data_IF_343852402967
#
_entry.id   IF_343852402967
#
_cell.length_a   1.000
_cell.length_b   1.000
_cell.length_c   1.000
_cell.angle_alpha   90.00
_cell.angle_beta   90.00
_cell.angle_gamma   90.00
#
_symmetry.space_group_name_H-M   'P 1'
#
loop_
_entity.id
_entity.type
_entity.pdbx_description
1 polymer ?
#
# COMPACT_ATOMS: atom_id res chain seq x y z
N UNK A 1 -22.27 21.42 -6.40
CA UNK A 1 -21.27 21.78 -5.80
C UNK A 1 -21.82 21.36 -4.15
N UNK A 2 -20.95 20.65 -3.35
CA UNK A 2 -20.92 20.80 -2.00
C UNK A 2 -20.10 21.44 -0.98
N UNK A 3 -21.51 22.46 -1.02
CA UNK A 3 -20.33 23.86 0.26
C UNK A 3 -20.14 23.26 1.50
N UNK A 4 -18.76 23.34 1.53
CA UNK A 4 -18.09 22.45 2.51
C UNK A 4 -18.08 23.28 3.76
N UNK A 5 -18.10 23.19 5.20
CA UNK A 5 -17.98 24.00 6.31
C UNK A 5 -17.66 25.22 6.27
N UNK A 6 -18.08 26.27 6.17
CA UNK A 6 -17.74 27.64 6.80
C UNK A 6 -16.79 28.28 6.10
N UNK A 7 -16.88 28.36 4.78
CA UNK A 7 -15.99 29.74 4.79
C UNK A 7 -16.01 31.14 5.29
N UNK A 8 -16.18 31.21 6.42
CA UNK A 8 -15.95 32.51 7.36
C UNK A 8 -14.66 33.08 6.41
N UNK A 9 -15.16 33.98 5.59
CA UNK A 9 -14.00 34.58 5.77
C UNK A 9 -13.40 35.93 6.81
N UNK A 10 -12.03 35.35 6.63
CA UNK A 10 -11.47 35.87 7.88
C UNK A 10 -11.23 37.35 7.39
N UNK A 11 -11.59 38.15 7.94
CA UNK A 11 -11.86 39.55 7.50
C UNK A 11 -10.01 39.98 7.37
N UNK A 12 -8.95 39.21 8.11
CA UNK A 12 -7.49 39.30 8.10
C UNK A 12 -6.95 39.22 6.82
N UNK A 13 -7.61 38.68 5.92
CA UNK A 13 -6.72 37.65 4.42
C UNK A 13 -7.42 38.55 3.49
N UNK A 14 -8.60 39.42 3.18
CA UNK A 14 -8.78 39.96 2.52
C UNK A 14 -10.34 38.99 1.70
N UNK A 15 -10.91 38.27 2.39
CA UNK A 15 -11.59 36.96 1.98
C UNK A 15 -10.72 36.08 1.35
N UNK A 16 -11.89 34.65 1.13
CA UNK A 16 -11.07 33.61 0.47
C UNK A 16 -11.81 33.77 -0.95
N UNK A 17 -11.05 33.13 -2.02
CA UNK A 17 -11.58 33.54 -3.29
C UNK A 17 -11.06 31.49 -3.66
N UNK A 18 -12.46 30.75 -4.23
CA UNK A 18 -12.68 29.67 -4.91
C UNK A 18 -12.21 29.30 -5.83
N UNK A 19 -11.22 28.26 -6.40
CA UNK A 19 -11.02 28.09 -7.10
C UNK A 19 -10.93 26.86 -8.26
N UNK A 20 -11.78 26.32 -9.05
CA UNK A 20 -11.48 25.22 -9.41
C UNK A 20 -10.25 24.24 -9.38
N UNK A 21 -9.06 24.75 -9.88
CA UNK A 21 -8.54 24.34 -10.11
C UNK A 21 -7.81 23.35 -9.16
N UNK A 22 -8.07 23.62 -7.10
CA UNK A 22 -7.96 22.87 -6.47
C UNK A 22 -8.72 21.49 -6.00
N UNK A 23 -9.66 21.37 -7.55
CA UNK A 23 -10.37 20.31 -7.56
C UNK A 23 -9.97 19.33 -8.43
N UNK A 24 -8.84 19.84 -9.27
CA UNK A 24 -8.44 18.71 -10.22
C UNK A 24 -7.13 18.22 -10.10
N UNK A 25 -6.76 17.15 -10.18
CA UNK A 25 -5.78 15.96 -10.14
C UNK A 25 -4.34 16.81 -10.52
N UNK A 26 -4.46 17.58 -11.23
CA UNK A 26 -3.51 18.35 -11.75
C UNK A 26 -2.96 19.19 -11.17
N UNK A 27 -3.26 19.26 -10.26
CA UNK A 27 -3.24 20.75 -9.29
C UNK A 27 -1.82 19.77 -8.47
N UNK A 28 -2.37 18.52 -8.16
CA UNK A 28 -0.99 17.68 -7.16
C UNK A 28 0.03 17.65 -7.86
N UNK A 29 -0.48 17.58 -9.51
CA UNK A 29 1.18 16.86 -10.31
C UNK A 29 2.04 17.59 -10.13
N UNK A 30 2.15 19.07 -9.87
CA UNK A 30 2.66 20.26 -9.58
C UNK A 30 3.83 19.79 -8.86
N UNK A 31 3.26 19.22 -7.49
CA UNK A 31 4.24 19.35 -6.73
C UNK A 31 4.60 17.47 -6.27
N UNK A 32 4.16 16.44 -7.07
CA UNK A 32 3.84 15.29 -6.53
C UNK A 32 4.41 14.35 -7.99
N UNK A 33 4.80 15.16 -9.04
CA UNK A 33 5.42 15.05 -9.98
C UNK A 33 6.59 14.85 -9.92
N UNK A 34 7.84 14.00 -9.63
CA UNK A 34 9.54 14.27 -9.80
C UNK A 34 9.67 13.40 -11.45
N UNK A 35 10.24 14.90 -11.64
CA UNK A 35 10.48 14.46 -13.17
C UNK A 35 12.27 14.36 -13.62
N UNK A 36 12.45 13.11 -14.76
CA UNK A 36 13.97 12.63 -14.61
C UNK A 36 15.02 13.04 -14.48
N UNK A 37 15.36 14.34 -14.14
CA UNK A 37 16.47 15.11 -13.91
C UNK A 37 17.76 14.51 -13.14
N UNK A 38 17.03 13.25 -12.25
CA UNK A 38 17.80 12.75 -11.48
C UNK A 38 17.66 10.81 -11.64
N UNK A 39 16.79 10.78 -13.37
CA UNK A 39 17.01 9.18 -13.34
C UNK A 39 16.90 8.85 -15.15
N UNK A 40 18.61 8.82 -15.86
CA UNK A 40 18.00 8.29 -17.25
C UNK A 40 17.59 7.10 -17.37
N UNK A 41 16.64 6.26 -16.50
CA UNK A 41 15.82 5.39 -16.61
C UNK A 41 13.84 5.87 -16.13
N UNK A 42 13.61 7.17 -16.37
CA UNK A 42 12.43 7.61 -15.88
C UNK A 42 12.06 8.10 -14.87
N UNK A 43 10.99 9.24 -14.27
CA UNK A 43 10.45 9.10 -13.26
C UNK A 43 10.74 8.95 -11.83
N UNK A 44 11.44 9.36 -10.69
CA UNK A 44 11.39 8.90 -9.98
C UNK A 44 10.38 8.67 -8.56
N UNK A 45 9.52 9.29 -9.33
CA UNK A 45 7.94 9.36 -9.00
C UNK A 45 6.78 9.96 -9.89
N UNK A 46 5.50 9.49 -10.22
CA UNK A 46 4.94 10.26 -10.79
C UNK A 46 3.76 9.23 -10.66
N UNK A 47 3.13 9.89 -9.60
CA UNK A 47 1.85 9.80 -9.34
C UNK A 47 0.69 9.85 -9.84
N UNK A 48 0.92 11.05 -10.46
CA UNK A 48 -0.07 11.99 -11.55
C UNK A 48 -0.16 11.22 -13.03
N UNK A 49 0.71 10.68 -13.55
CA UNK A 49 0.93 9.71 -14.57
C UNK A 49 0.19 8.20 -14.20
N UNK A 50 0.87 7.70 -13.36
CA UNK A 50 0.27 6.30 -12.83
C UNK A 50 -1.15 5.92 -13.10
N UNK A 51 -1.87 7.15 -12.01
CA UNK A 51 -3.48 7.53 -11.65
C UNK A 51 -3.94 7.80 -12.75
N UNK A 52 -3.01 8.71 -13.75
CA UNK A 52 -3.95 9.00 -15.64
C UNK A 52 -4.39 7.91 -16.16
N UNK A 53 -3.43 6.84 -16.28
CA UNK A 53 -3.53 5.47 -16.98
C UNK A 53 -4.49 4.58 -16.01
N UNK A 54 -5.05 4.74 -14.58
CA UNK A 54 -5.86 4.01 -13.52
C UNK A 54 -7.06 3.61 -14.08
N UNK A 55 -8.32 3.12 -13.73
CA UNK A 55 -9.33 3.35 -13.64
C UNK A 55 -10.17 4.25 -12.76
N UNK A 56 -8.70 4.70 -11.89
CA UNK A 56 -9.85 5.63 -11.78
C UNK A 56 -9.96 7.32 -11.70
N UNK A 57 -8.98 7.69 -12.73
CA UNK A 57 -9.44 8.82 -13.49
C UNK A 57 -9.83 8.40 -14.67
N UNK A 58 -10.50 7.18 -15.15
CA UNK A 58 -11.71 7.05 -15.79
C UNK A 58 -13.14 7.21 -15.45
N UNK A 59 -13.19 6.95 -14.05
CA UNK A 59 -14.28 6.81 -13.27
C UNK A 59 -14.38 8.16 -12.72
N UNK A 60 -13.49 9.18 -13.05
CA UNK A 60 -13.60 10.58 -12.39
C UNK A 60 -13.17 10.59 -10.82
N UNK A 61 -12.53 9.81 -10.34
CA UNK A 61 -12.17 10.09 -8.97
C UNK A 61 -10.95 10.70 -9.11
N UNK A 62 -10.88 11.62 -8.18
CA UNK A 62 -9.80 12.81 -8.41
C UNK A 62 -8.79 12.26 -7.12
N UNK A 63 -7.49 12.70 -7.37
CA UNK A 63 -6.44 12.88 -5.83
C UNK A 63 -6.72 13.41 -4.69
N UNK A 64 -7.59 14.34 -4.83
CA UNK A 64 -8.43 14.88 -3.39
C UNK A 64 -9.49 14.22 -3.16
N UNK A 65 -10.14 12.98 -3.62
CA UNK A 65 -11.00 12.29 -3.20
C UNK A 65 -10.71 11.04 -2.24
N UNK A 66 -9.03 10.79 -2.55
CA UNK A 66 -8.83 9.63 -1.57
C UNK A 66 -7.79 10.42 -0.58
N UNK A 67 -7.08 11.41 -1.21
CA UNK A 67 -5.97 12.31 0.13
C UNK A 67 -6.73 13.17 0.86
N UNK A 68 -7.63 14.01 0.59
CA UNK A 68 -7.99 14.98 1.19
C UNK A 68 -9.36 14.88 1.61
N UNK A 69 -9.51 13.81 2.11
CA UNK A 69 -11.01 13.68 2.96
C UNK A 69 -11.47 15.10 3.75
N UNK A 70 -12.76 15.42 3.21
CA UNK A 70 -13.79 16.82 3.45
C UNK A 70 -13.17 18.12 3.00
N UNK A 71 -11.84 17.74 2.02
CA UNK A 71 -11.08 19.00 1.47
C UNK A 71 -10.16 19.44 2.39
N UNK A 72 -9.76 18.96 3.29
CA UNK A 72 -8.61 19.05 4.09
C UNK A 72 -7.00 18.36 3.66
N UNK A 73 -6.15 18.95 3.62
CA UNK A 73 -4.60 18.59 3.25
C UNK A 73 -4.12 18.04 4.61
N UNK A 74 -4.46 16.43 4.92
CA UNK A 74 -3.99 15.70 5.84
C UNK A 74 -2.71 15.13 5.44
N UNK A 75 -2.12 14.67 4.23
CA UNK A 75 -1.16 14.32 3.95
C UNK A 75 -1.12 13.04 4.28
N UNK A 76 -2.36 12.18 4.00
CA UNK A 76 -2.71 10.62 4.52
C UNK A 76 -2.21 9.91 2.96
N UNK A 77 -1.31 9.20 3.49
CA UNK A 77 -0.66 8.49 2.39
C UNK A 77 -0.37 6.98 3.46
N UNK A 78 0.93 6.64 2.64
CA UNK A 78 1.47 5.18 3.51
C UNK A 78 2.11 5.42 5.28
N UNK A 79 1.87 6.34 5.74
CA UNK A 79 1.86 6.98 7.42
C UNK A 79 0.56 6.57 7.93
N UNK A 80 -0.45 6.62 7.08
CA UNK A 80 -1.69 6.35 7.96
C UNK A 80 -2.16 5.10 7.70
N UNK A 81 -2.66 4.34 9.02
CA UNK A 81 -2.83 2.87 8.73
C UNK A 81 -4.03 3.01 8.06
N UNK A 82 -5.13 3.86 7.95
CA UNK A 82 -6.66 3.14 7.45
C UNK A 82 -6.46 3.74 5.89
N UNK A 83 -5.52 4.49 5.73
CA UNK A 83 -5.39 4.70 3.89
C UNK A 83 -4.75 3.51 3.66
N UNK A 84 -3.46 3.38 4.37
CA UNK A 84 -2.55 2.11 3.54
C UNK A 84 -3.78 1.05 3.73
N UNK A 85 -4.33 0.70 4.84
CA UNK A 85 -5.25 -0.58 5.09
C UNK A 85 -6.47 -0.59 4.07
N UNK A 86 -7.56 0.83 3.55
CA UNK A 86 -8.16 0.90 2.55
C UNK A 86 -6.92 0.49 1.41
N UNK A 87 -5.79 0.62 0.65
CA UNK A 87 -5.88 0.72 -0.66
C UNK A 87 -5.70 -0.78 -0.89
N UNK A 88 -5.75 -1.86 0.32
CA UNK A 88 -5.08 -3.14 -0.05
C UNK A 88 -6.31 -4.24 -0.01
N UNK A 89 -5.86 -5.46 -0.67
CA UNK A 89 -6.78 -6.17 -0.10
C UNK A 89 -5.64 -7.58 0.23
N UNK A 90 -5.52 -7.87 1.84
CA UNK A 90 -4.97 -9.06 2.31
C UNK A 90 -5.35 -10.25 2.52
N UNK A 91 -4.90 -11.29 2.24
CA UNK A 91 -5.35 -12.59 2.15
C UNK A 91 -4.08 -13.38 2.83
N UNK A 92 -4.61 -14.81 3.61
CA UNK A 92 -3.44 -15.97 3.71
C UNK A 92 -4.55 -17.05 4.04
N UNK A 93 -4.24 -17.95 3.24
CA UNK A 93 -5.28 -19.01 3.02
C UNK A 93 -4.29 -20.15 3.31
N UNK A 94 -4.37 -21.41 3.06
CA UNK A 94 -4.01 -22.69 3.86
C UNK A 94 -4.55 -23.89 3.34
N UNK A 95 -3.73 -24.39 2.10
CA UNK A 95 -4.53 -25.67 1.32
C UNK A 95 -3.21 -26.67 1.55
N UNK A 96 -4.20 -28.24 1.33
CA UNK A 96 -3.39 -29.18 1.39
C UNK A 96 -3.52 -30.07 -0.01
N UNK A 97 -2.71 -30.83 -0.35
CA UNK A 97 -2.63 -31.74 -1.63
C UNK A 97 -3.00 -33.35 -0.93
N UNK A 98 -2.89 -34.11 -2.13
CA UNK A 98 -3.56 -35.51 -1.67
C UNK A 98 -2.34 -36.00 -0.86
N UNK A 99 -1.29 -35.73 -0.86
CA UNK A 99 -0.41 -36.38 -0.32
C UNK A 99 0.35 -35.68 1.67
N UNK A 100 -0.91 -34.86 1.67
CA UNK A 100 -1.19 -33.96 3.07
C UNK A 100 -0.55 -33.04 2.91
N UNK A 101 0.56 -32.82 2.33
CA UNK A 101 1.91 -31.43 2.22
C UNK A 101 0.63 -30.43 2.74
N UNK A 102 1.00 -29.65 3.18
CA UNK A 102 0.59 -28.04 3.79
C UNK A 102 1.22 -27.35 2.88
N UNK A 103 0.56 -26.23 2.31
CA UNK A 103 0.70 -24.64 1.30
C UNK A 103 -0.19 -23.40 1.57
N UNK A 104 0.54 -22.87 2.75
CA UNK A 104 0.30 -21.07 2.63
C UNK A 104 0.28 -20.43 1.74
N UNK A 105 -0.43 -19.93 0.90
CA UNK A 105 -0.91 -18.84 0.03
C UNK A 105 -1.24 -17.55 0.69
N UNK A 106 -0.08 -16.31 0.84
CA UNK A 106 -0.02 -14.90 1.06
C UNK A 106 -0.66 -14.36 -0.01
N UNK A 107 -1.59 -13.58 -0.33
CA UNK A 107 -1.89 -12.24 -1.30
C UNK A 107 -2.05 -10.98 -1.23
N UNK A 108 -1.36 -10.51 -1.41
CA UNK A 108 -1.58 -8.98 -1.47
C UNK A 108 -1.77 -7.94 -2.86
N UNK A 109 -3.38 -7.51 -2.87
CA UNK A 109 -3.43 -6.92 -4.03
C UNK A 109 -3.69 -5.21 -3.52
N UNK A 110 -3.51 -4.00 -4.77
CA UNK A 110 -3.53 -3.03 -4.60
C UNK A 110 -4.92 -2.68 -5.29
N UNK A 111 -5.69 -2.69 -4.76
CA UNK A 111 -6.95 -2.78 -4.70
C UNK A 111 -7.61 -1.48 -5.19
N UNK A 112 -7.37 -0.76 -4.24
CA UNK A 112 -7.89 0.52 -3.93
C UNK A 112 -6.48 2.09 -4.04
N UNK A 113 -6.03 1.66 -4.50
CA UNK A 113 -4.34 2.58 -5.39
C UNK A 113 -4.86 2.95 -6.74
N UNK A 114 -4.80 4.18 -6.97
CA UNK A 114 -4.71 4.68 -8.51
C UNK A 114 -3.72 4.64 -9.01
N UNK A 115 -2.38 4.43 -8.01
CA UNK A 115 -0.98 4.51 -8.44
C UNK A 115 -0.82 3.38 -8.27
N UNK A 116 1.16 3.28 -8.80
CA UNK A 116 1.82 2.17 -8.12
C UNK A 116 1.95 2.55 -6.30
N UNK A 117 1.90 1.27 -5.69
CA UNK A 117 2.24 1.16 -4.07
C UNK A 117 3.43 0.29 -4.12
N UNK A 118 4.22 0.98 -3.06
CA UNK A 118 4.19 2.09 -2.59
C UNK A 118 4.61 3.12 -4.18
N UNK A 119 4.15 4.60 -4.10
CA UNK A 119 4.25 5.20 -5.41
C UNK A 119 5.92 5.65 -5.29
N UNK A 120 6.58 5.88 -4.04
CA UNK A 120 8.09 6.19 -4.12
C UNK A 120 9.22 5.64 -3.72
N UNK A 121 10.18 5.70 -3.77
CA UNK A 121 11.62 4.93 -3.65
C UNK A 121 11.88 4.46 -2.48
N UNK A 122 11.15 5.32 -1.48
CA UNK A 122 11.99 5.16 -0.09
C UNK A 122 10.74 4.53 0.27
N UNK A 123 9.52 4.53 0.02
CA UNK A 123 8.80 3.38 1.12
C UNK A 123 9.19 1.87 1.27
N UNK A 124 9.23 1.13 1.94
CA UNK A 124 9.25 -0.18 1.60
C UNK A 124 8.03 -1.14 2.78
N UNK A 125 7.31 -2.02 2.13
CA UNK A 125 6.41 -3.09 2.33
C UNK A 125 7.35 -4.26 2.49
N UNK A 126 7.66 -4.87 3.61
CA UNK A 126 7.98 -6.05 4.29
C UNK A 126 7.28 -7.28 4.02
N UNK A 127 7.29 -8.30 3.28
CA UNK A 127 6.32 -9.75 3.91
C UNK A 127 7.28 -10.85 4.10
N UNK A 128 6.67 -11.60 5.37
CA UNK A 128 6.69 -12.51 5.61
C UNK A 128 5.95 -13.23 6.25
N UNK A 129 6.13 -14.91 5.84
CA UNK A 129 5.16 -16.12 6.70
C UNK A 129 6.17 -16.18 7.36
N UNK A 130 5.50 -16.34 8.33
CA UNK A 130 6.21 -17.07 9.64
C UNK A 130 5.19 -18.77 9.58
N UNK A 131 5.81 -20.01 10.38
CA UNK A 131 5.44 -20.60 11.06
C UNK A 131 6.12 -20.96 12.46
N UNK A 132 5.07 -21.08 13.06
CA UNK A 132 5.49 -21.15 15.14
C UNK A 132 6.58 -20.38 15.25
N UNK A 133 5.97 -18.88 14.47
CA UNK A 133 6.72 -17.29 14.65
C UNK A 133 8.52 -17.50 13.89
N UNK A 134 8.40 -18.51 13.54
CA UNK A 134 9.82 -18.90 12.80
C UNK A 134 9.88 -18.16 10.98
N UNK A 135 10.45 -17.43 10.67
CA UNK A 135 10.43 -17.47 8.93
C UNK A 135 10.36 -18.29 8.84
N UNK A 136 9.47 -18.55 7.37
CA UNK A 136 9.13 -19.10 6.39
C UNK A 136 9.24 -19.09 5.37
N UNK A 137 10.67 -19.82 5.00
CA UNK A 137 11.42 -18.90 3.76
C UNK A 137 12.10 -17.50 3.68
N UNK A 138 12.44 -17.00 2.54
CA UNK A 138 13.08 -15.59 2.31
C UNK A 138 11.82 -14.28 2.39
N UNK A 139 11.69 -13.17 3.24
CA UNK A 139 11.07 -12.83 2.85
C UNK A 139 11.03 -11.90 1.78
N UNK A 140 10.25 -10.89 1.11
CA UNK A 140 9.81 -10.22 0.13
C UNK A 140 9.74 -8.86 0.82
N UNK A 141 9.87 -8.25 -0.23
CA UNK A 141 10.14 -6.88 -0.16
C UNK A 141 9.21 -5.82 -1.48
N UNK A 142 8.17 -5.57 -1.70
CA UNK A 142 7.47 -4.83 -2.10
C UNK A 142 7.74 -3.56 -2.07
N UNK A 143 8.11 -2.45 -3.20
CA UNK A 143 8.93 -1.04 -3.46
C UNK A 143 9.65 -1.16 -4.36
N UNK A 144 10.99 -0.07 -4.30
CA UNK A 144 11.22 0.20 -5.33
C UNK A 144 12.93 0.76 -4.70
N UNK A 145 14.03 -0.23 -5.72
CA UNK A 145 15.49 0.76 -5.33
C UNK A 145 15.89 1.48 -5.98
N UNK A 146 16.47 2.38 -5.80
CA UNK A 146 17.01 3.74 -6.83
C UNK A 146 17.99 4.10 -6.19
N UNK A 147 19.41 4.26 -6.43
CA UNK A 147 20.23 5.37 -6.79
C UNK A 147 20.13 6.34 -6.47
N UNK A 148 19.61 7.15 -5.69
CA UNK A 148 19.61 8.53 -6.86
C UNK A 148 20.92 9.54 -7.50
N UNK A 149 21.95 9.45 -6.46
CA UNK A 149 23.05 10.09 -7.06
C UNK A 149 23.94 9.01 -8.58
N UNK A 150 23.56 7.98 -8.30
CA UNK A 150 24.18 7.15 -9.60
C UNK A 150 22.83 7.31 -10.90
N UNK A 151 21.52 7.65 -10.75
CA UNK A 151 20.94 7.80 -11.50
C UNK A 151 20.16 5.91 -11.89
N UNK A 152 20.61 5.17 -10.88
CA UNK A 152 20.24 3.84 -11.54
C UNK A 152 18.75 2.98 -10.70
N UNK A 153 18.32 2.49 -11.21
CA UNK A 153 17.19 1.73 -10.53
C UNK A 153 17.81 0.49 -10.32
N UNK A 154 17.78 -0.40 -9.57
CA UNK A 154 18.33 -1.81 -9.32
C UNK A 154 17.31 -2.61 -9.22
N UNK A 155 15.77 -2.35 -8.85
CA UNK A 155 14.38 -2.85 -9.21
C UNK A 155 13.31 -2.48 -8.84
N UNK A 156 12.54 -2.66 -9.70
CA UNK A 156 10.84 -2.03 -8.85
C UNK A 156 10.06 -3.55 -8.64
N UNK A 157 9.39 -3.44 -7.94
CA UNK A 157 8.67 -4.58 -7.21
C UNK A 157 7.51 -3.69 -6.98
N UNK A 158 7.17 -2.60 -6.80
CA UNK A 158 5.99 -1.92 -6.91
C UNK A 158 4.63 -2.64 -6.88
N UNK A 159 3.63 -2.70 -6.63
CA UNK A 159 2.40 -3.18 -7.47
C UNK A 159 1.67 -2.20 -7.89
N UNK A 160 1.47 -2.36 -9.49
CA UNK A 160 0.86 -1.36 -10.23
C UNK A 160 -1.10 -1.81 -9.72
N UNK A 161 -1.95 -0.55 -9.92
CA UNK A 161 -3.31 -0.76 -9.76
C UNK A 161 -4.15 -2.03 -9.76
N UNK A 162 -5.07 -2.75 -9.25
CA UNK A 162 -4.89 -3.95 -9.57
C UNK A 162 -4.17 -4.90 -9.67
N UNK A 163 -2.48 -4.95 -9.09
CA UNK A 163 -2.10 -5.80 -9.26
C UNK A 163 -1.64 -6.64 -7.59
N UNK A 164 -1.90 -8.23 -8.14
CA UNK A 164 -1.35 -8.76 -6.82
C UNK A 164 0.13 -9.40 -7.03
N UNK A 165 0.61 -9.65 -5.43
CA UNK A 165 1.53 -9.85 -4.96
C UNK A 165 1.20 -10.85 -4.46
N UNK A 166 1.54 -12.72 -4.85
CA UNK A 166 1.27 -13.89 -4.32
C UNK A 166 2.80 -14.79 -3.72
N UNK A 167 2.61 -14.65 -2.64
CA UNK A 167 4.00 -15.90 -2.29
C UNK A 167 3.44 -16.82 -1.61
N UNK A 168 3.51 -18.26 -1.84
CA UNK A 168 3.33 -19.68 -1.47
C UNK A 168 4.78 -20.37 -0.80
N UNK A 169 4.27 -20.81 0.45
CA UNK A 169 5.70 -21.93 1.07
C UNK A 169 4.92 -23.02 1.30
N UNK A 170 5.31 -23.93 1.60
CA UNK A 170 5.17 -25.52 2.00
C UNK A 170 5.65 -25.65 3.83
N UNK A 171 4.68 -25.88 4.24
CA UNK A 171 5.14 -25.99 5.97
C UNK A 171 4.39 -27.57 6.13
N UNK A 172 4.98 -27.77 7.38
CA UNK A 172 4.06 -29.39 8.23
C UNK A 172 2.66 -28.93 8.98
N UNK A 173 2.12 -29.94 8.40
CA UNK A 173 0.55 -29.71 8.67
C UNK A 173 0.63 -29.56 10.23
N UNK A 174 -0.45 -29.37 10.91
CA UNK A 174 -0.22 -29.24 12.26
C UNK A 174 0.11 -27.83 13.14
N UNK A 175 1.04 -26.76 12.22
CA UNK A 175 1.67 -25.66 12.52
C UNK A 175 1.01 -24.56 12.43
N UNK A 176 1.11 -23.61 13.33
CA UNK A 176 0.30 -22.14 13.13
C UNK A 176 1.26 -21.44 11.95
N UNK A 177 0.52 -20.83 11.05
CA UNK A 177 1.17 -19.88 10.13
C UNK A 177 0.65 -18.41 10.00
N UNK A 178 1.55 -17.64 9.94
CA UNK A 178 1.18 -15.94 10.33
C UNK A 178 1.97 -15.15 9.12
N UNK A 179 1.13 -14.07 8.39
CA UNK A 179 1.49 -13.77 7.53
C UNK A 179 1.86 -12.04 8.14
N UNK A 180 2.88 -11.75 8.31
CA UNK A 180 3.62 -10.28 8.69
C UNK A 180 4.12 -9.35 7.63
N UNK A 181 3.12 -8.32 7.55
CA UNK A 181 3.47 -7.39 7.26
C UNK A 181 3.80 -6.04 7.68
N UNK A 182 5.00 -5.44 7.31
CA UNK A 182 5.59 -4.40 8.40
C UNK A 182 5.83 -3.38 7.09
N UNK A 183 5.24 -1.99 7.41
CA UNK A 183 5.33 -0.79 6.32
C UNK A 183 6.17 -0.39 7.10
N UNK A 184 7.08 0.34 5.93
CA UNK A 184 8.35 1.04 6.51
C UNK A 184 8.29 2.71 5.69
N UNK A 185 7.62 3.39 6.28
CA UNK A 185 7.81 4.95 5.12
C UNK A 185 8.78 5.65 4.91
N UNK A 186 9.68 5.67 5.96
CA UNK A 186 11.02 6.24 5.58
C UNK A 186 12.31 5.16 5.64
N UNK A 187 13.36 5.92 5.29
CA UNK A 187 14.58 5.01 5.53
C UNK A 187 15.04 5.03 7.01
N UNK A 188 14.85 5.58 7.51
CA UNK A 188 15.24 5.68 9.41
C UNK A 188 14.16 4.20 9.74
N UNK A 189 14.43 3.25 9.98
CA UNK A 189 14.04 1.97 10.26
C UNK A 189 13.40 1.84 11.59
N UNK A 190 11.91 2.79 11.72
CA UNK A 190 10.48 2.71 12.05
C UNK A 190 9.45 2.15 11.29
N UNK A 191 9.40 0.98 12.42
CA UNK A 191 7.76 0.06 11.61
C UNK A 191 6.42 1.00 11.65
N UNK A 192 6.38 1.69 11.28
CA UNK A 192 5.08 2.42 11.36
C UNK A 192 3.54 1.63 11.13
N UNK A 193 4.12 0.54 10.70
CA UNK A 193 2.28 -0.15 10.88
C UNK A 193 3.37 -2.05 10.74
N UNK A 194 2.66 -2.43 11.45
CA UNK A 194 2.38 -4.17 11.41
C UNK A 194 0.96 -4.23 11.39
N UNK A 195 0.65 -5.35 10.83
CA UNK A 195 0.14 -6.14 10.05
C UNK A 195 -0.02 -7.78 10.05
N UNK A 196 -0.54 -8.40 10.84
CA UNK A 196 -0.13 -9.59 11.34
C UNK A 196 -1.63 -10.63 10.83
N UNK A 197 -1.98 -11.56 10.18
CA UNK A 197 -3.07 -12.56 9.62
C UNK A 197 -2.78 -14.08 9.89
N UNK A 198 -3.09 -14.34 10.64
CA UNK A 198 -2.74 -15.83 11.60
C UNK A 198 -4.08 -16.94 10.71
N UNK A 199 -3.36 -18.17 10.22
CA UNK A 199 -4.15 -18.84 9.89
C UNK A 199 -3.45 -20.58 10.61
N UNK A 200 -4.94 -21.13 10.90
CA UNK A 200 -4.34 -22.38 11.97
C UNK A 200 -5.38 -23.59 11.05
N UNK A 201 -4.40 -24.47 11.04
CA UNK A 201 -5.24 -25.77 10.38
C UNK A 201 -5.19 -26.37 11.46
N UNK A 202 -6.15 -26.92 12.13
CA UNK A 202 -5.84 -27.92 13.31
C UNK A 202 -7.25 -29.12 13.70
N UNK A 203 -7.69 -28.79 12.32
CA UNK A 203 -8.47 -29.80 12.16
C UNK A 203 -8.27 -30.55 10.62
N UNK A 204 -8.39 -32.52 10.69
CA UNK A 204 -7.98 -32.90 9.10
C UNK A 204 -9.40 -32.56 8.04
N UNK A 205 -9.32 -31.71 6.99
CA UNK A 205 -10.59 -32.16 6.11
C UNK A 205 -10.88 -30.77 6.33
N UNK A 206 -11.14 -29.98 6.53
CA UNK A 206 -11.30 -28.34 6.90
C UNK A 206 -10.47 -27.38 6.25
N UNK A 207 -10.84 -26.60 5.27
CA UNK A 207 -10.04 -25.51 4.93
C UNK A 207 -10.96 -24.40 5.67
N UNK A 208 -10.05 -24.08 6.74
CA UNK A 208 -10.75 -22.75 7.44
C UNK A 208 -10.26 -21.34 6.63
N UNK A 209 -10.93 -20.67 5.72
CA UNK A 209 -11.28 -19.14 5.57
C UNK A 209 -11.00 -18.45 7.00
N UNK A 210 -10.12 -18.25 7.62
CA UNK A 210 -10.23 -17.34 8.47
C UNK A 210 -9.78 -16.40 8.39
N UNK A 211 -9.96 -15.07 7.74
CA UNK A 211 -9.55 -13.95 8.12
C UNK A 211 -9.59 -13.23 9.47
N UNK A 212 -8.47 -13.93 10.36
CA UNK A 212 -9.04 -12.45 11.41
C UNK A 212 -7.40 -11.32 11.28
N UNK A 213 -8.05 -10.34 11.30
CA UNK A 213 -7.39 -9.27 10.96
C UNK A 213 -7.00 -8.91 12.97
N UNK A 214 -5.79 -9.23 13.27
CA UNK A 214 -5.29 -9.06 14.44
C UNK A 214 -4.55 -8.04 14.24
N UNK A 215 -4.57 -6.70 14.66
CA UNK A 215 -4.08 -5.61 14.82
C UNK A 215 -2.98 -5.47 16.26
N UNK A 216 -2.18 -5.54 15.82
CA UNK A 216 -1.23 -5.52 17.36
C UNK A 216 -0.82 -4.20 17.50
N UNK A 217 -1.33 -3.20 18.19
CA UNK A 217 -0.78 -1.92 18.51
C UNK A 217 0.72 -1.90 19.10
N UNK A 218 1.34 -1.49 18.89
CA UNK A 218 2.43 -1.37 19.47
C UNK A 218 2.80 -0.57 21.22
N UNK A 219 3.67 -1.08 22.46
CA UNK A 219 3.74 -0.12 23.02
C UNK A 219 4.85 0.17 22.69
#
# INVERSE_FOLDING_TARGET
PREGPGANASPVHGGLRREKVYEDSRFCAGCHTFTPRVTPGGMVGDPFGEWLASRFAREGVSCQDCHMPQRQHLFRGIHDREMTLSGLTIGLAVSRDEQGQATATATITSTHVGHMFPTYPVPRVHVQLLCDEKPLGEEYVIGRKVDLPKSVEHWDRRLAPGQSYVMRRQFQSGQLVTLRIDVVPRDRYEKDLRIQLAAAQRVPGHVFLGTVQRLLEHE
#
